data_IF_545846249822
#
_entry.id   IF_545846249822
#
_cell.length_a   1.000
_cell.length_b   1.000
_cell.length_c   1.000
_cell.angle_alpha   90.00
_cell.angle_beta   90.00
_cell.angle_gamma   90.00
#
_symmetry.space_group_name_H-M   'P 1'
#
loop_
_entity.id
_entity.type
_entity.pdbx_description
1 polymer ?
#
# COMPACT_ATOMS: atom_id res chain seq x y z
N UNK A 1 12.07 -6.37 27.50
CA UNK A 1 12.45 -7.20 26.11
C UNK A 1 11.32 -7.32 25.23
N UNK A 2 11.05 -6.23 24.52
CA UNK A 2 10.05 -6.19 23.81
C UNK A 2 10.35 -8.07 23.20
N UNK A 3 9.02 -9.20 23.07
CA UNK A 3 9.29 -10.38 22.27
C UNK A 3 8.59 -9.74 20.85
N UNK A 4 9.39 -10.14 20.39
CA UNK A 4 9.41 -9.83 18.60
C UNK A 4 9.19 -11.32 17.91
N UNK A 5 8.41 -11.95 18.82
CA UNK A 5 7.94 -13.20 18.02
C UNK A 5 6.76 -13.44 17.41
N UNK A 6 6.17 -11.88 17.67
CA UNK A 6 4.57 -12.01 16.98
C UNK A 6 5.02 -11.22 15.68
N UNK A 7 6.53 -10.63 15.44
CA UNK A 7 6.77 -10.12 14.37
C UNK A 7 6.86 -10.47 13.06
N UNK A 8 7.12 -11.84 13.29
CA UNK A 8 7.70 -12.97 11.83
C UNK A 8 6.57 -13.47 11.53
N UNK A 9 5.07 -12.72 11.31
CA UNK A 9 4.18 -13.42 10.41
C UNK A 9 4.00 -13.04 9.07
N UNK A 10 3.68 -13.43 8.39
CA UNK A 10 3.46 -13.76 6.71
C UNK A 10 3.44 -12.01 6.65
N UNK A 11 4.43 -11.47 5.61
CA UNK A 11 4.05 -10.67 4.47
C UNK A 11 2.89 -10.91 3.74
N UNK A 12 2.57 -9.45 3.76
CA UNK A 12 1.16 -9.01 2.83
C UNK A 12 1.60 -9.23 1.11
N UNK A 13 0.68 -10.06 0.53
CA UNK A 13 1.27 -10.67 -0.87
C UNK A 13 0.27 -10.01 -1.89
N UNK A 14 0.46 -9.54 -3.01
CA UNK A 14 -0.06 -8.83 -4.20
C UNK A 14 0.83 -9.46 -5.39
N UNK A 15 -0.48 -9.74 -6.31
CA UNK A 15 0.12 -10.28 -7.31
C UNK A 15 -0.27 -9.57 -8.56
N UNK A 16 1.39 -9.04 -9.20
CA UNK A 16 0.76 -8.33 -10.21
C UNK A 16 0.74 -8.47 -11.50
N UNK A 17 0.48 -7.83 -12.30
CA UNK A 17 0.10 -8.25 -14.44
C UNK A 17 1.47 -9.29 -14.51
N UNK A 18 2.13 -8.97 -14.82
CA UNK A 18 3.41 -9.62 -15.05
C UNK A 18 3.56 -11.17 -14.15
N UNK A 19 2.57 -11.51 -13.49
CA UNK A 19 1.87 -12.72 -12.49
C UNK A 19 3.49 -12.55 -11.65
N UNK A 20 4.22 -11.75 -10.96
CA UNK A 20 5.33 -11.45 -9.94
C UNK A 20 4.46 -11.32 -8.72
N UNK A 21 4.67 -12.18 -8.15
CA UNK A 21 4.19 -11.59 -6.51
C UNK A 21 5.26 -11.24 -5.54
N UNK A 22 4.77 -10.00 -5.49
CA UNK A 22 5.36 -9.10 -4.64
C UNK A 22 4.62 -8.79 -3.00
N UNK A 23 5.36 -9.16 -2.53
CA UNK A 23 5.40 -8.94 -0.95
C UNK A 23 5.91 -8.15 0.31
N UNK A 24 5.05 -7.65 0.61
CA UNK A 24 4.70 -5.94 1.24
C UNK A 24 5.55 -6.45 2.72
N UNK A 25 5.80 -5.18 3.30
CA UNK A 25 6.25 -5.24 5.00
C UNK A 25 5.29 -4.33 5.26
N UNK A 26 5.36 -4.84 6.53
CA UNK A 26 3.93 -3.77 7.37
C UNK A 26 4.24 -2.21 7.25
N UNK A 27 2.71 -1.21 7.09
CA UNK A 27 3.30 0.34 6.74
C UNK A 27 4.12 0.59 7.93
N UNK A 28 4.80 1.99 7.83
CA UNK A 28 5.14 2.60 8.76
C UNK A 28 4.08 3.50 9.34
N UNK A 29 4.06 4.11 10.65
CA UNK A 29 3.12 4.58 11.35
C UNK A 29 2.47 6.07 10.63
N UNK A 30 3.55 6.79 9.92
CA UNK A 30 3.40 7.28 8.85
C UNK A 30 2.57 7.14 7.84
N UNK A 31 2.91 5.94 7.40
CA UNK A 31 2.42 5.54 5.93
C UNK A 31 0.73 4.75 6.51
N UNK A 32 0.75 4.59 7.78
CA UNK A 32 -0.84 4.13 7.98
C UNK A 32 -2.06 4.83 8.39
N UNK A 33 -1.46 6.12 9.07
CA UNK A 33 -1.83 7.72 9.11
C UNK A 33 -2.42 7.94 7.51
N UNK A 34 -1.80 7.99 6.41
CA UNK A 34 -1.59 8.42 5.51
C UNK A 34 -3.29 7.26 4.70
N UNK A 35 -2.78 6.13 4.36
CA UNK A 35 -3.83 5.30 4.37
C UNK A 35 -5.38 5.29 5.25
N UNK A 36 -5.13 5.42 6.21
CA UNK A 36 -6.41 5.75 7.30
C UNK A 36 -7.28 6.92 6.67
N UNK A 37 -7.06 7.99 5.99
CA UNK A 37 -7.20 9.11 5.67
C UNK A 37 -7.68 8.97 3.78
N UNK A 38 -7.54 7.92 3.56
CA UNK A 38 -7.78 7.66 2.12
C UNK A 38 -9.51 8.01 1.66
N UNK A 39 -10.33 7.88 2.51
CA UNK A 39 -11.72 8.25 2.42
C UNK A 39 -12.15 9.46 2.53
N UNK A 40 -11.05 10.27 3.13
CA UNK A 40 -11.18 11.85 3.20
C UNK A 40 -10.49 12.74 1.97
N UNK A 41 -9.98 11.99 1.74
CA UNK A 41 -8.72 12.60 0.43
C UNK A 41 -10.01 12.86 -1.09
N UNK A 42 -10.59 11.70 -1.38
CA UNK A 42 -11.39 11.40 -2.34
C UNK A 42 -12.74 12.49 -2.13
N UNK A 43 -13.42 12.85 -1.23
CA UNK A 43 -14.29 13.98 -0.91
C UNK A 43 -13.98 14.84 -0.44
N UNK A 44 -12.69 15.14 -0.33
CA UNK A 44 -12.05 17.29 0.23
C UNK A 44 -11.14 17.81 -1.42
N UNK A 45 -10.78 16.77 -1.92
CA UNK A 45 -9.92 17.20 -2.81
C UNK A 45 -9.86 17.09 -4.35
N UNK A 46 -9.46 18.29 -5.24
CA UNK A 46 -9.43 17.84 -6.94
C UNK A 46 -9.23 16.66 -7.27
N UNK A 47 -10.46 15.92 -8.23
CA UNK A 47 -10.26 14.60 -8.36
C UNK A 47 -8.16 14.62 -9.39
N UNK A 48 -7.75 15.20 -9.97
CA UNK A 48 -6.07 15.27 -10.26
C UNK A 48 -5.18 15.09 -8.78
N UNK A 49 -5.62 15.85 -8.20
CA UNK A 49 -4.58 15.67 -6.85
C UNK A 49 -4.31 14.64 -5.81
N UNK A 50 -5.94 14.23 -5.98
CA UNK A 50 -6.08 13.08 -5.48
C UNK A 50 -5.48 11.63 -6.46
N UNK A 51 -5.61 11.61 -7.47
CA UNK A 51 -4.86 10.84 -8.66
C UNK A 51 -3.65 10.83 -8.20
N UNK A 52 -2.67 11.73 -8.02
CA UNK A 52 -1.14 11.81 -7.72
C UNK A 52 -0.65 11.28 -6.44
N UNK A 53 -1.77 11.21 -5.65
CA UNK A 53 -1.28 11.52 -4.40
C UNK A 53 -1.71 9.61 -3.98
N UNK A 54 -2.64 9.01 -4.88
CA UNK A 54 -3.11 7.56 -4.48
C UNK A 54 -1.70 6.83 -5.14
N UNK A 55 -1.31 7.14 -6.52
CA UNK A 55 -0.07 6.91 -7.10
C UNK A 55 1.43 7.18 -5.77
N UNK A 56 1.24 8.26 -5.52
CA UNK A 56 2.38 8.57 -4.49
C UNK A 56 2.08 7.76 -3.29
N UNK A 57 1.55 6.99 -2.81
CA UNK A 57 1.19 5.97 -1.28
C UNK A 57 1.19 4.80 -2.00
N UNK A 58 0.60 4.51 -3.09
CA UNK A 58 0.71 3.17 -4.10
C UNK A 58 2.57 2.53 -4.12
N UNK A 59 3.18 3.56 -4.78
CA UNK A 59 4.51 3.34 -5.09
C UNK A 59 5.38 3.64 -3.66
N UNK A 60 5.05 4.45 -3.07
CA UNK A 60 5.80 4.27 -1.19
C UNK A 60 4.91 2.67 -0.80
N UNK A 61 4.12 2.35 -1.03
CA UNK A 61 3.79 0.70 -0.11
C UNK A 61 3.91 -0.49 -1.26
N UNK A 62 4.46 -0.14 -2.58
CA UNK A 62 5.18 -1.18 -3.19
C UNK A 62 6.47 -1.33 -3.03
N UNK A 63 7.35 -0.11 -2.63
CA UNK A 63 8.71 -0.14 -2.40
C UNK A 63 9.04 0.00 -0.67
N UNK A 64 7.62 -0.97 -0.04
CA UNK A 64 8.01 -1.49 1.59
C UNK A 64 8.72 -2.70 1.03
N UNK A 65 8.22 -3.65 -0.47
CA UNK A 65 8.18 -5.05 -0.78
C UNK A 65 9.62 -5.35 -0.16
N UNK A 66 9.97 -6.87 -0.26
CA UNK A 66 10.67 -8.28 0.51
C UNK A 66 11.46 -8.29 -0.94
N UNK A 67 10.99 -8.30 -2.00
CA UNK A 67 11.61 -8.56 -3.57
C UNK A 67 12.93 -7.88 -4.21
N UNK A 68 13.17 -6.54 -3.44
CA UNK A 68 14.28 -5.50 -3.71
C UNK A 68 13.78 -4.94 -5.08
N UNK A 69 12.55 -4.81 -5.49
CA UNK A 69 12.38 -3.80 -6.55
C UNK A 69 12.09 -2.87 -6.40
N UNK A 70 12.83 -1.83 -6.85
CA UNK A 70 12.18 -0.23 -6.80
C UNK A 70 11.25 0.22 -7.81
N UNK A 71 10.14 0.93 -7.69
CA UNK A 71 8.92 1.35 -8.68
C UNK A 71 9.44 2.68 -8.55
N UNK A 72 9.22 3.57 -9.63
CA UNK A 72 8.81 5.02 -9.52
C UNK A 72 7.42 5.03 -9.63
N UNK A 73 7.06 6.69 -9.70
CA UNK A 73 5.37 6.62 -9.98
C UNK A 73 5.13 6.64 -11.25
N UNK A 74 6.02 6.84 -11.93
CA UNK A 74 5.55 6.41 -13.20
C UNK A 74 5.13 5.32 -13.83
N UNK A 75 5.98 4.47 -13.37
CA UNK A 75 5.91 2.90 -13.72
C UNK A 75 4.44 2.27 -12.66
N UNK A 76 4.22 2.86 -11.71
CA UNK A 76 2.93 2.47 -10.96
C UNK A 76 1.54 3.07 -11.71
N UNK A 77 1.88 4.30 -12.21
CA UNK A 77 0.62 5.07 -12.91
C UNK A 77 0.56 4.45 -14.33
N UNK A 78 1.09 3.92 -14.62
CA UNK A 78 1.11 3.24 -15.81
C UNK A 78 0.91 2.02 -15.64
N UNK A 79 1.16 0.73 -14.74
CA UNK A 79 0.65 -0.17 -14.40
C UNK A 79 -0.29 -0.75 -13.90
N UNK A 80 -0.69 0.82 -13.13
CA UNK A 80 -2.44 0.68 -12.23
C UNK A 80 -3.26 1.32 -12.30
N UNK A 81 -4.57 1.18 -12.99
CA UNK A 81 -5.56 2.21 -13.33
C UNK A 81 -5.57 2.48 -12.05
N UNK A 82 -6.53 3.97 -11.44
CA UNK A 82 -6.54 4.33 -10.37
C UNK A 82 -7.86 3.55 -9.73
N UNK A 83 -8.92 2.88 -9.62
CA UNK A 83 -9.55 1.97 -9.45
C UNK A 83 -8.83 0.82 -8.51
N UNK A 84 -7.84 -0.08 -9.44
CA UNK A 84 -6.87 -0.84 -8.78
C UNK A 84 -6.13 0.02 -7.75
N UNK A 85 -5.74 0.93 -7.77
CA UNK A 85 -4.32 1.35 -6.79
C UNK A 85 -5.34 1.37 -6.14
N UNK A 86 -6.57 2.41 -5.63
CA UNK A 86 -7.25 2.25 -4.39
C UNK A 86 -7.36 0.92 -3.85
N UNK A 87 -8.31 -0.38 -4.54
CA UNK A 87 -8.46 -1.35 -4.26
C UNK A 87 -6.85 -2.23 -3.38
N UNK A 88 -5.92 -2.06 -3.80
CA UNK A 88 -5.02 -2.24 -3.88
C UNK A 88 -4.30 -1.71 -1.94
N UNK A 89 -4.89 -0.62 -1.76
CA UNK A 89 -4.55 0.11 -0.71
C UNK A 89 -5.38 0.06 0.63
N UNK A 90 -6.69 -0.15 -0.23
CA UNK A 90 -7.74 -0.63 1.01
C UNK A 90 -7.16 -2.43 1.21
N UNK A 91 -7.30 -3.33 0.85
CA UNK A 91 -6.61 -4.42 0.95
C UNK A 91 -5.21 -4.87 1.53
N UNK A 92 -4.51 -3.67 1.59
CA UNK A 92 -2.96 -3.71 2.13
C UNK A 92 -3.59 -3.08 3.54
N UNK A 93 -4.46 -2.25 3.43
CA UNK A 93 -5.18 -1.46 5.03
C UNK A 93 -6.01 -2.20 5.77
N UNK A 94 -6.85 -2.90 5.32
CA UNK A 94 -7.74 -4.22 6.13
C UNK A 94 -6.26 -5.57 6.16
N UNK A 95 -5.54 -6.03 5.48
CA UNK A 95 -4.76 -7.23 5.84
C UNK A 95 -3.95 -6.37 7.36
N UNK A 96 -3.36 -4.95 7.68
CA UNK A 96 -2.92 -4.27 8.80
C UNK A 96 -4.00 -4.85 9.44
N UNK A 97 -4.60 -3.84 9.72
CA UNK A 97 -5.81 -4.06 10.14
C UNK A 97 -6.45 -5.34 11.48
N UNK A 98 -6.83 -6.12 10.68
CA UNK A 98 -6.70 -7.81 10.42
C UNK A 98 -5.41 -8.00 11.86
N UNK A 99 -3.95 -7.87 11.91
CA UNK A 99 -3.14 -8.20 12.43
C UNK A 99 -3.33 -7.15 13.75
N UNK A 100 -3.63 -6.15 13.53
CA UNK A 100 -3.71 -5.47 15.18
C UNK A 100 -4.91 -5.51 16.20
N UNK A 101 -5.68 -7.00 15.57
CA UNK A 101 -6.83 -7.37 16.54
C UNK A 101 -8.08 -6.87 16.10
N UNK A 102 -8.72 -6.25 15.20
CA UNK A 102 -9.53 -6.32 14.35
C UNK A 102 -10.57 -7.24 13.82
#
# INVERSE_FOLDING_TARGET
MIDLSKGLEKPYEIKLEDKTVLKLKKPTQGLLLELARLQELTETEQPADVIEHINNITTRVFNRNMNGRIFTEAEVAEMLDFETAMYVLQDYLQHTYKRLGE
#
